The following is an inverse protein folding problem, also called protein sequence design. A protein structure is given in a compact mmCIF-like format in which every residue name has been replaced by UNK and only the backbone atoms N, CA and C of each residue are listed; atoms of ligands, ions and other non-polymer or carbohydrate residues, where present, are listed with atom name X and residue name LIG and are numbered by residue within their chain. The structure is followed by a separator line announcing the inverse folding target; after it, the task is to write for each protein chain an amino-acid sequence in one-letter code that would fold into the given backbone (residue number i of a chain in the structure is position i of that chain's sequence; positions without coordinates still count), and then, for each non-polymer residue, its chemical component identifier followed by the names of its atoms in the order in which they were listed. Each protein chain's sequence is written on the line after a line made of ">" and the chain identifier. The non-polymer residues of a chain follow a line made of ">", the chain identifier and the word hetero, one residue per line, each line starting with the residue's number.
data_IF_021899106165
#
_entry.id   IF_021899106165
#
_cell.length_a   1.000
_cell.length_b   1.000
_cell.length_c   1.000
_cell.angle_alpha   90.00
_cell.angle_beta   90.00
_cell.angle_gamma   90.00
#
_symmetry.space_group_name_H-M   'P 1'
#
loop_
_entity.id
_entity.type
_entity.pdbx_description
1 polymer ?
#
# COMPACT_ATOMS: atom_id res chain seq x y z
N UNK A 1 -13.37 8.85 8.08
CA UNK A 1 -13.31 9.33 9.54
C UNK A 1 -14.39 10.15 9.88
N UNK A 2 -14.16 12.03 9.54
CA UNK A 2 -15.32 13.03 9.95
C UNK A 2 -16.32 12.69 9.51
N UNK A 3 -17.31 11.60 8.58
CA UNK A 3 -18.61 11.67 8.02
C UNK A 3 -18.88 10.39 9.37
N UNK A 4 -18.54 9.42 9.44
CA UNK A 4 -18.98 8.88 11.19
C UNK A 4 -19.15 9.22 12.00
N UNK A 5 -18.17 10.07 12.14
CA UNK A 5 -18.58 10.84 13.44
C UNK A 5 -19.17 12.28 13.60
N UNK A 6 -19.54 12.69 12.35
CA UNK A 6 -20.94 13.27 12.20
C UNK A 6 -22.29 12.92 11.74
N UNK A 7 -22.56 11.76 11.60
CA UNK A 7 -23.75 10.57 12.17
C UNK A 7 -24.12 10.09 13.37
N UNK A 8 -22.73 10.08 14.16
CA UNK A 8 -22.81 9.60 15.37
C UNK A 8 -23.42 11.14 16.23
N UNK A 9 -23.16 11.94 16.19
CA UNK A 9 -22.94 13.04 17.15
C UNK A 9 -23.95 13.70 16.28
N UNK A 10 -24.93 13.02 15.28
CA UNK A 10 -25.86 13.87 15.24
C UNK A 10 -26.90 13.23 15.67
N UNK A 11 -27.10 11.50 15.93
CA UNK A 11 -28.05 11.04 16.66
C UNK A 11 -27.56 10.87 17.77
N UNK A 12 -26.76 11.34 18.32
CA UNK A 12 -26.35 11.39 19.59
C UNK A 12 -27.25 12.84 20.15
N UNK A 13 -27.09 13.87 19.49
CA UNK A 13 -27.91 15.73 20.05
C UNK A 13 -28.88 15.23 19.61
N UNK A 14 -29.95 14.10 18.76
CA UNK A 14 -31.25 14.10 18.81
C UNK A 14 -31.95 13.15 19.67
N UNK A 15 -31.04 12.61 20.44
CA UNK A 15 -31.49 11.79 21.64
C UNK A 15 -31.32 12.87 23.23
N UNK A 16 -30.14 13.50 22.96
CA UNK A 16 -30.29 14.74 24.00
C UNK A 16 -31.69 15.45 24.10
N UNK A 17 -32.36 15.68 23.05
CA UNK A 17 -33.43 16.82 23.55
C UNK A 17 -34.58 15.73 23.58
N UNK A 18 -34.83 14.87 22.92
CA UNK A 18 -35.92 14.27 23.56
C UNK A 18 -36.18 13.43 25.06
N UNK A 19 -34.73 12.90 25.58
CA UNK A 19 -34.54 12.60 26.65
C UNK A 19 -34.70 14.02 27.90
N UNK A 20 -34.60 15.14 26.84
CA UNK A 20 -34.36 16.58 27.87
C UNK A 20 -36.25 17.24 28.42
N UNK A 21 -37.34 16.84 26.96
CA UNK A 21 -38.44 16.61 26.78
C UNK A 21 -39.15 16.06 27.28
N UNK A 22 -38.76 15.31 27.83
CA UNK A 22 -39.47 13.67 28.48
C UNK A 22 -39.21 13.97 30.34
N UNK A 23 -38.11 14.74 30.33
CA UNK A 23 -37.94 15.19 32.05
C UNK A 23 -38.38 16.82 32.34
N UNK A 24 -38.58 17.39 31.43
CA UNK A 24 -39.94 18.33 32.14
C UNK A 24 -41.09 18.15 32.43
N UNK A 25 -41.66 16.99 32.33
CA UNK A 25 -42.84 16.52 33.03
C UNK A 25 -43.36 16.02 34.28
N UNK A 26 -42.26 15.71 34.80
CA UNK A 26 -42.14 14.96 36.03
C UNK A 26 -42.64 15.76 37.07
N UNK A 27 -43.26 16.45 37.41
CA UNK A 27 -42.91 17.26 38.83
C UNK A 27 -44.10 17.80 39.61
N UNK A 28 -44.19 16.28 40.57
CA UNK A 28 -45.48 15.65 41.20
C UNK A 28 -44.99 14.62 42.32
N UNK A 29 -43.64 14.12 42.89
CA UNK A 29 -43.01 13.52 43.64
C UNK A 29 -41.91 13.35 44.11
N UNK A 30 -41.62 14.30 44.94
CA UNK A 30 -40.21 14.77 45.63
C UNK A 30 -39.09 14.42 46.89
N UNK A 31 -39.84 13.83 47.34
CA UNK A 31 -39.12 13.38 48.66
C UNK A 31 -38.24 11.55 48.61
N UNK A 32 -39.15 10.57 48.48
CA UNK A 32 -38.39 9.46 48.24
C UNK A 32 -37.50 9.14 47.00
N UNK A 33 -38.21 9.66 45.73
CA UNK A 33 -37.54 9.86 44.43
C UNK A 33 -36.37 10.63 44.12
N UNK A 34 -36.10 11.41 45.43
CA UNK A 34 -35.03 12.45 45.26
C UNK A 34 -33.96 11.29 45.63
N UNK A 35 -33.34 10.38 46.21
CA UNK A 35 -32.05 9.42 46.08
C UNK A 35 -32.49 8.52 45.00
N UNK A 36 -33.29 7.80 44.31
CA UNK A 36 -33.53 7.01 43.30
C UNK A 36 -33.13 7.62 42.01
N UNK A 37 -33.75 9.23 41.90
CA UNK A 37 -32.76 9.82 40.71
C UNK A 37 -31.55 10.31 41.11
N UNK A 38 -30.91 10.70 42.04
CA UNK A 38 -29.44 10.30 42.26
C UNK A 38 -28.42 9.51 41.21
N UNK A 39 -29.26 8.27 42.26
CA UNK A 39 -28.71 7.11 41.59
C UNK A 39 -28.83 6.92 39.87
N UNK A 40 -29.74 7.01 39.45
CA UNK A 40 -30.39 6.95 38.26
C UNK A 40 -29.65 7.78 36.94
N UNK A 41 -29.36 9.21 37.67
CA UNK A 41 -28.22 10.33 36.57
C UNK A 41 -26.76 9.80 37.19
N UNK A 42 -26.73 9.30 37.58
CA UNK A 42 -25.27 8.74 38.21
C UNK A 42 -24.73 7.59 37.15
N UNK A 43 -26.05 6.60 36.98
CA UNK A 43 -25.69 5.48 36.26
C UNK A 43 -25.89 5.89 34.98
N UNK A 44 -26.53 7.12 34.09
CA UNK A 44 -26.85 7.32 32.73
C UNK A 44 -25.59 8.09 32.70
N UNK A 45 -25.36 9.34 33.41
CA UNK A 45 -23.72 9.81 33.27
C UNK A 45 -22.45 8.72 33.30
N UNK A 46 -22.26 8.07 34.20
CA UNK A 46 -21.36 7.02 34.17
C UNK A 46 -21.20 5.69 32.45
N UNK A 47 -22.65 5.75 32.17
CA UNK A 47 -22.60 4.88 31.17
C UNK A 47 -22.60 5.74 29.71
N UNK A 48 -22.12 7.21 29.55
CA UNK A 48 -22.23 8.22 28.69
C UNK A 48 -20.98 8.08 28.39
N UNK A 49 -19.72 7.97 29.35
CA UNK A 49 -18.61 8.25 29.65
C UNK A 49 -18.08 7.11 28.70
N UNK A 50 -18.50 5.99 29.12
CA UNK A 50 -18.15 4.57 28.94
C UNK A 50 -18.38 4.06 27.89
N UNK A 51 -19.35 5.04 27.13
CA UNK A 51 -19.62 5.22 25.53
C UNK A 51 -18.80 5.95 24.71
N UNK A 52 -18.38 6.54 24.81
CA UNK A 52 -17.51 7.94 24.15
C UNK A 52 -16.11 7.27 24.87
N UNK A 53 -15.70 6.84 25.19
CA UNK A 53 -13.78 6.00 25.55
C UNK A 53 -14.76 4.36 24.65
N UNK A 54 -15.55 3.66 24.46
CA UNK A 54 -15.47 2.53 23.70
C UNK A 54 -15.45 3.34 22.33
N UNK A 55 -16.27 4.24 21.89
CA UNK A 55 -15.69 4.76 20.19
C UNK A 55 -14.73 5.17 19.65
N UNK A 56 -13.78 5.95 20.85
CA UNK A 56 -12.38 6.42 20.29
C UNK A 56 -11.81 5.22 20.63
N UNK A 57 -11.83 4.10 20.92
CA UNK A 57 -11.03 2.93 21.14
C UNK A 57 -10.91 2.46 19.82
N UNK A 58 -12.54 2.30 19.58
CA UNK A 58 -12.63 1.65 18.20
C UNK A 58 -12.08 2.43 17.00
N UNK A 59 -12.22 3.63 17.11
CA UNK A 59 -11.50 3.96 15.64
C UNK A 59 -9.94 3.97 16.32
N UNK A 60 -9.25 4.36 16.99
CA UNK A 60 -7.70 4.00 17.46
C UNK A 60 -7.32 2.58 16.46
N UNK A 61 -7.99 1.60 17.13
CA UNK A 61 -7.77 -0.13 16.29
C UNK A 61 -7.80 -0.08 14.81
N UNK A 62 -9.13 0.43 14.50
CA UNK A 62 -9.52 0.79 12.87
C UNK A 62 -8.40 1.26 12.01
N UNK A 63 -8.11 2.93 12.63
CA UNK A 63 -6.34 3.58 12.07
C UNK A 63 -5.07 2.72 12.25
N UNK A 64 -4.64 1.82 13.38
CA UNK A 64 -3.85 0.71 13.45
C UNK A 64 -4.14 -0.44 12.38
N UNK A 65 -5.05 -0.63 11.97
CA UNK A 65 -5.34 -1.74 11.33
C UNK A 65 -5.07 -1.13 10.00
N UNK A 66 -5.12 -0.23 9.38
CA UNK A 66 -4.87 0.32 8.42
C UNK A 66 -3.53 0.50 8.40
N UNK A 67 -2.80 1.12 9.04
CA UNK A 67 -1.33 1.54 9.25
C UNK A 67 -0.74 -0.03 8.81
N UNK A 68 -1.22 -0.81 9.69
CA UNK A 68 -0.68 -2.65 9.28
C UNK A 68 -0.28 -2.85 8.51
N UNK A 69 -1.66 -2.96 7.26
CA UNK A 69 -2.10 -3.66 6.34
C UNK A 69 -1.10 -2.19 4.97
N UNK A 70 -0.82 -1.20 5.11
CA UNK A 70 -0.35 -0.25 4.60
C UNK A 70 1.15 -0.39 4.40
N UNK A 71 1.95 -0.94 5.78
CA UNK A 71 3.52 -1.53 5.76
C UNK A 71 3.57 -2.63 5.08
N UNK A 72 2.65 -3.77 5.69
CA UNK A 72 2.79 -4.91 4.89
C UNK A 72 2.86 -4.75 3.47
N UNK A 73 1.77 -4.67 2.98
CA UNK A 73 1.82 -3.89 1.44
C UNK A 73 3.42 -3.21 0.41
N UNK A 74 3.84 -2.54 1.53
CA UNK A 74 5.24 -1.71 1.63
C UNK A 74 6.11 -2.70 1.37
N UNK A 75 6.04 -3.64 2.56
CA UNK A 75 7.30 -4.70 2.83
C UNK A 75 7.04 -5.89 1.33
N UNK A 76 5.30 -5.95 0.81
CA UNK A 76 5.41 -6.95 0.04
C UNK A 76 6.16 -6.28 -1.69
N UNK A 77 5.12 -5.50 -1.71
CA UNK A 77 5.86 -4.59 -2.91
C UNK A 77 7.52 -4.36 -3.09
N UNK A 78 8.18 -3.76 -1.97
CA UNK A 78 9.63 -3.92 -2.00
C UNK A 78 10.18 -5.33 -2.26
N UNK A 79 9.83 -5.82 -1.96
CA UNK A 79 10.13 -7.26 -1.38
C UNK A 79 10.15 -7.94 -3.39
N UNK A 80 8.87 -7.89 -3.71
CA UNK A 80 9.13 -8.00 -5.04
C UNK A 80 9.43 -7.41 -5.91
N UNK A 81 9.77 -6.61 -5.97
CA UNK A 81 10.29 -5.55 -6.77
C UNK A 81 12.05 -5.86 -6.47
N UNK A 82 13.03 -5.79 -5.40
CA UNK A 82 13.95 -6.58 -5.52
C UNK A 82 14.34 -7.22 -5.51
N UNK A 83 13.57 -8.12 -5.42
CA UNK A 83 13.82 -9.89 -6.46
C UNK A 83 13.79 -9.70 -7.89
N UNK A 84 12.96 -9.28 -7.95
CA UNK A 84 12.71 -8.88 -10.15
C UNK A 84 14.44 -7.78 -10.33
N UNK A 85 14.58 -6.87 -9.18
CA UNK A 85 15.39 -6.07 -10.16
C UNK A 85 17.24 -7.19 -9.41
N UNK A 86 16.77 -7.90 -8.10
CA UNK A 86 18.19 -9.17 -8.20
C UNK A 86 18.34 -9.73 -9.38
N UNK A 87 17.57 -10.34 -9.84
CA UNK A 87 17.08 -11.27 -11.40
C UNK A 87 17.89 -10.57 -12.49
N UNK A 88 17.09 -9.39 -12.47
CA UNK A 88 17.52 -9.27 -13.79
C UNK A 88 18.90 -8.70 -13.78
N UNK A 89 19.32 -7.63 -12.73
CA UNK A 89 20.91 -7.77 -12.58
C UNK A 89 21.79 -8.90 -13.14
N UNK A 90 21.52 -10.27 -11.96
CA UNK A 90 22.23 -10.97 -12.30
C UNK A 90 22.22 -11.45 -13.74
N UNK A 91 21.07 -11.39 -14.44
CA UNK A 91 21.29 -11.91 -15.93
C UNK A 91 22.33 -10.89 -16.83
N UNK A 92 21.97 -9.92 -16.81
CA UNK A 92 22.51 -9.11 -16.81
C UNK A 92 23.88 -8.70 -17.24
N UNK A 93 24.26 -9.31 -15.68
CA UNK A 93 25.65 -9.28 -15.26
C UNK A 93 26.41 -10.38 -15.80
N UNK A 94 25.63 -11.11 -16.03
CA UNK A 94 26.09 -12.99 -17.21
C UNK A 94 26.27 -12.78 -18.05
N UNK A 95 25.19 -12.19 -18.88
CA UNK A 95 25.01 -11.64 -20.38
C UNK A 95 26.43 -10.90 -21.17
N UNK A 96 25.97 -11.35 -22.44
CA UNK A 96 27.07 -10.95 -23.70
C UNK A 96 26.13 -9.94 -24.12
N UNK A 97 26.91 -9.06 -24.90
CA UNK A 97 26.25 -8.17 -26.34
C UNK A 97 24.32 -7.40 -25.60
N UNK A 98 24.58 -6.65 -24.90
CA UNK A 98 23.81 -5.89 -24.05
C UNK A 98 23.20 -4.92 -24.59
N UNK A 99 22.26 -4.50 -25.40
CA UNK A 99 21.52 -3.65 -25.93
C UNK A 99 20.30 -3.31 -25.88
N UNK A 100 19.58 -2.24 -25.65
CA UNK A 100 18.40 -1.58 -24.96
C UNK A 100 17.64 -1.00 -26.35
N UNK A 101 17.33 -1.70 -27.20
CA UNK A 101 16.50 -1.27 -28.50
C UNK A 101 15.57 -0.35 -28.05
N UNK A 102 14.87 -0.60 -26.94
CA UNK A 102 13.56 0.72 -26.50
C UNK A 102 13.31 1.09 -24.99
N UNK A 103 13.02 2.03 -24.64
CA UNK A 103 13.26 2.25 -22.87
C UNK A 103 12.33 1.03 -22.35
N UNK A 104 11.58 0.21 -23.16
CA UNK A 104 10.97 -0.53 -22.01
C UNK A 104 11.19 -1.93 -21.95
N UNK A 105 12.84 -2.19 -22.76
CA UNK A 105 12.89 -3.57 -22.91
C UNK A 105 14.92 -3.59 -23.25
N UNK A 106 14.91 -4.41 -22.62
CA UNK A 106 16.58 -4.65 -23.16
C UNK A 106 17.18 -6.30 -23.27
N UNK A 107 17.88 -6.54 -24.35
CA UNK A 107 18.59 -7.45 -24.90
C UNK A 107 19.54 -7.77 -24.51
N UNK A 108 19.87 -9.40 -24.73
CA UNK A 108 21.34 -9.95 -24.23
C UNK A 108 21.36 -11.32 -24.30
N UNK A 109 22.80 -11.62 -24.51
CA UNK A 109 22.86 -13.21 -25.08
C UNK A 109 23.34 -13.72 -23.42
N UNK A 110 23.03 -15.06 -23.20
CA UNK A 110 22.83 -15.48 -22.04
C UNK A 110 24.10 -16.57 -22.31
N UNK A 111 24.60 -16.97 -20.85
CA UNK A 111 25.81 -17.73 -20.82
C UNK A 111 25.96 -18.86 -21.86
N UNK A 112 24.85 -19.53 -22.14
CA UNK A 112 24.54 -20.40 -23.16
C UNK A 112 24.30 -20.03 -24.79
N UNK A 113 24.61 -18.91 -24.73
CA UNK A 113 24.51 -18.54 -26.34
C UNK A 113 22.80 -18.12 -26.57
N UNK A 114 22.01 -18.20 -26.57
CA UNK A 114 20.61 -17.97 -26.24
C UNK A 114 20.67 -16.33 -26.29
N UNK A 115 19.62 -15.65 -26.93
CA UNK A 115 19.18 -14.42 -27.41
C UNK A 115 17.53 -14.38 -26.35
N UNK A 116 18.31 -13.60 -25.11
CA UNK A 116 17.01 -13.80 -24.19
C UNK A 116 16.65 -12.15 -24.21
N UNK A 117 15.40 -11.79 -23.57
CA UNK A 117 15.23 -10.32 -23.50
C UNK A 117 14.20 -10.08 -21.97
N UNK A 118 14.34 -8.97 -21.37
CA UNK A 118 13.67 -8.50 -20.15
C UNK A 118 12.81 -6.95 -21.05
N UNK A 119 11.43 -7.73 -21.09
CA UNK A 119 10.77 -6.35 -21.76
C UNK A 119 9.55 -5.93 -20.65
N UNK A 120 9.18 -4.84 -20.57
CA UNK A 120 7.41 -3.98 -19.70
C UNK A 120 6.42 -3.72 -20.74
N UNK A 121 5.42 -4.48 -20.48
CA UNK A 121 4.52 -4.59 -21.23
C UNK A 121 3.80 -3.40 -21.69
N UNK A 122 4.09 -1.89 -20.69
CA UNK A 122 3.46 -0.66 -20.64
C UNK A 122 2.78 -0.31 -19.53
N UNK A 123 2.28 -1.48 -19.13
CA UNK A 123 0.79 -1.29 -18.29
C UNK A 123 0.82 -1.94 -16.98
N UNK A 124 1.07 -3.17 -16.51
CA UNK A 124 1.58 -3.67 -15.85
C UNK A 124 2.48 -4.49 -15.08
N UNK A 125 2.66 -5.35 -15.84
CA UNK A 125 4.14 -6.90 -16.16
C UNK A 125 5.38 -6.60 -16.70
N UNK A 126 5.95 -7.03 -16.18
CA UNK A 126 7.35 -7.18 -16.46
C UNK A 126 7.87 -8.90 -16.67
N UNK A 127 8.37 -8.88 -18.15
CA UNK A 127 8.03 -10.38 -18.34
C UNK A 127 9.81 -11.06 -19.36
N UNK A 128 10.21 -11.51 -18.91
CA UNK A 128 11.23 -12.80 -19.39
C UNK A 128 10.74 -13.65 -20.46
N UNK A 129 11.81 -13.09 -21.63
CA UNK A 129 11.78 -14.45 -22.33
C UNK A 129 12.62 -14.43 -23.69
N UNK A 130 13.30 -15.68 -24.08
CA UNK A 130 13.58 -15.75 -25.63
C UNK A 130 12.51 -16.54 -26.84
N UNK A 131 11.89 -17.43 -26.25
CA UNK A 131 10.24 -17.81 -26.96
C UNK A 131 9.16 -17.90 -26.21
N UNK A 132 9.35 -17.79 -24.70
CA UNK A 132 7.77 -17.67 -24.02
C UNK A 132 8.40 -16.48 -23.06
N UNK A 133 7.32 -15.56 -23.14
CA UNK A 133 7.25 -14.86 -21.94
C UNK A 133 7.01 -15.42 -20.73
N UNK A 134 7.78 -15.33 -19.44
CA UNK A 134 7.61 -15.52 -17.98
C UNK A 134 7.44 -14.43 -17.25
N UNK A 135 6.04 -14.36 -16.77
CA UNK A 135 5.82 -13.13 -16.37
C UNK A 135 6.89 -13.06 -14.27
N UNK A 136 7.41 -11.68 -14.71
CA UNK A 136 8.22 -11.61 -13.38
C UNK A 136 7.67 -10.88 -11.83
N UNK A 137 6.75 -10.47 -12.13
CA UNK A 137 6.22 -9.90 -11.08
C UNK A 137 4.93 -10.87 -10.40
N UNK A 138 4.55 -10.55 -9.06
CA UNK A 138 4.05 -11.44 -8.52
C UNK A 138 2.80 -10.84 -9.19
N UNK A 139 1.43 -11.96 -8.45
CA UNK A 139 -0.26 -11.67 -8.81
C UNK A 139 -0.32 -10.22 -8.29
N UNK A 140 -0.08 -9.78 -6.84
CA UNK A 140 -0.52 -9.07 -5.73
C UNK A 140 0.33 -6.98 -6.02
N UNK A 141 1.28 -7.54 -7.12
CA UNK A 141 2.19 -6.08 -7.31
C UNK A 141 2.03 -6.02 -9.22
N UNK A 142 1.90 -4.73 -9.56
CA UNK A 142 2.00 -4.04 -10.79
C UNK A 142 3.20 -3.05 -10.86
N UNK A 143 3.32 -2.89 -12.13
CA UNK A 143 4.47 -1.98 -12.51
C UNK A 143 3.90 -0.85 -13.22
N UNK A 144 4.26 0.19 -12.63
CA UNK A 144 3.48 1.32 -12.52
C UNK A 144 4.18 2.03 -13.84
N UNK A 145 5.74 2.27 -14.13
CA UNK A 145 6.48 2.76 -14.74
C UNK A 145 8.48 1.36 -14.81
N UNK A 146 8.57 1.19 -16.19
CA UNK A 146 10.01 0.81 -16.28
C UNK A 146 10.95 1.60 -17.16
N UNK A 147 12.36 2.06 -17.10
CA UNK A 147 12.75 2.02 -18.09
C UNK A 147 14.29 1.46 -18.01
N UNK A 148 15.18 1.04 -19.32
CA UNK A 148 15.84 0.91 -18.86
C UNK A 148 16.51 1.83 -20.39
N UNK A 149 17.54 1.98 -19.81
CA UNK A 149 18.62 3.57 -20.24
C UNK A 149 20.18 2.22 -21.13
N UNK A 150 20.60 2.01 -22.20
CA UNK A 150 21.92 1.54 -22.45
C UNK A 150 22.77 2.88 -22.77
N UNK A 151 24.27 2.72 -22.02
CA UNK A 151 24.80 3.40 -21.62
C UNK A 151 26.14 3.52 -22.74
N UNK A 152 27.01 3.55 -23.74
CA UNK A 152 28.39 2.99 -24.27
C UNK A 152 30.01 3.27 -22.79
N UNK A 153 30.02 2.77 -22.68
CA UNK A 153 31.70 2.93 -21.46
C UNK A 153 32.53 3.37 -22.25
N UNK A 154 32.55 4.12 -22.38
CA UNK A 154 34.05 4.92 -23.72
C UNK A 154 35.22 4.43 -23.07
N UNK A 155 35.46 3.93 -21.27
CA UNK A 155 36.73 2.89 -21.17
C UNK A 155 36.70 1.84 -21.00
N UNK A 156 35.41 0.90 -21.04
CA UNK A 156 35.82 -0.48 -21.11
C UNK A 156 35.29 -0.99 -22.28
N UNK A 157 34.36 -0.15 -23.35
CA UNK A 157 33.99 -0.30 -24.32
C UNK A 157 32.95 -1.89 -23.77
N UNK A 158 32.48 -1.49 -22.75
CA UNK A 158 31.00 -2.03 -22.31
C UNK A 158 29.87 -1.25 -22.36
N UNK A 159 28.64 -2.06 -22.59
CA UNK A 159 27.02 -1.41 -22.01
C UNK A 159 26.47 -0.92 -21.09
N UNK A 160 26.51 -0.01 -19.82
CA UNK A 160 26.14 -0.07 -18.74
C UNK A 160 24.96 0.46 -18.96
N UNK A 161 24.02 -0.77 -18.11
CA UNK A 161 22.33 -0.46 -18.23
C UNK A 161 22.10 0.02 -16.75
N UNK A 162 21.52 1.36 -17.44
CA UNK A 162 20.68 2.04 -16.14
C UNK A 162 19.07 1.11 -16.06
N UNK A 163 18.69 0.76 -14.96
CA UNK A 163 17.18 0.47 -15.13
C UNK A 163 16.84 1.45 -13.84
N UNK A 164 15.45 1.42 -14.26
CA UNK A 164 14.41 2.39 -13.23
C UNK A 164 13.71 1.71 -13.19
N UNK A 165 12.27 1.21 -12.18
CA UNK A 165 11.32 0.46 -11.98
C UNK A 165 10.25 1.03 -10.78
N UNK A 166 9.17 1.20 -11.23
CA UNK A 166 8.13 1.78 -10.32
C UNK A 166 6.88 0.50 -9.89
N UNK A 167 6.62 0.29 -8.71
CA UNK A 167 5.98 -0.81 -8.83
C UNK A 167 4.87 -0.46 -7.54
N UNK A 168 3.60 -0.93 -7.25
CA UNK A 168 2.37 -0.96 -6.87
C UNK A 168 1.71 -2.25 -6.40
N UNK A 169 1.24 -2.46 -4.81
CA UNK A 169 0.71 -2.74 -5.22
C UNK A 169 -1.12 -2.67 -5.36
N UNK A 170 -1.70 -4.50 -6.43
CA UNK A 170 -2.77 -4.55 -7.21
C UNK A 170 -3.72 -4.61 -6.02
N UNK A 171 -4.96 -4.35 -6.17
CA UNK A 171 -6.65 -4.61 -5.47
C UNK A 171 -6.56 -4.36 -4.05
N UNK A 172 -6.00 -3.39 -3.62
CA UNK A 172 -6.02 -2.30 -2.59
C UNK A 172 -6.31 -0.81 -2.62
N UNK A 173 -7.13 -0.60 -1.66
CA UNK A 173 -7.73 0.72 -1.13
C UNK A 173 -6.53 1.59 -1.94
N UNK A 174 -6.72 2.83 -2.04
CA UNK A 174 -5.54 4.06 -2.38
C UNK A 174 -4.99 4.19 -0.60
N UNK A 175 -6.03 4.01 0.13
CA UNK A 175 -5.90 4.61 1.97
C UNK A 175 -4.68 3.49 1.79
N UNK A 176 -4.51 2.53 1.54
CA UNK A 176 -3.91 1.00 1.85
C UNK A 176 -2.85 0.53 0.87
N UNK A 177 -2.74 1.32 -0.35
CA UNK A 177 -2.13 1.43 -1.05
C UNK A 177 -0.41 1.52 -1.10
N UNK A 178 0.86 0.90 -1.26
CA UNK A 178 2.31 1.05 -1.14
C UNK A 178 2.72 1.19 -3.14
N UNK A 179 3.78 2.08 -2.71
CA UNK A 179 4.47 2.37 -3.88
C UNK A 179 5.90 2.23 -3.31
N UNK A 180 6.58 1.58 -4.54
CA UNK A 180 8.03 1.39 -4.33
C UNK A 180 8.79 1.91 -5.53
N UNK A 181 10.27 2.85 -5.67
CA UNK A 181 11.13 3.02 -6.81
C UNK A 181 12.17 2.30 -6.80
N UNK A 182 12.76 1.81 -7.68
CA UNK A 182 14.19 1.16 -7.61
C UNK A 182 14.89 2.11 -8.73
N UNK A 183 16.16 2.48 -8.51
CA UNK A 183 17.04 2.87 -9.42
C UNK A 183 18.36 1.63 -9.57
N UNK A 184 18.99 0.75 -10.26
CA UNK A 184 20.02 0.40 -10.14
C UNK A 184 20.94 0.47 -11.20
N UNK A 185 21.99 0.58 -11.31
CA UNK A 185 23.25 0.75 -12.57
C UNK A 185 23.92 -0.40 -13.23
N UNK A 186 23.93 -1.44 -13.75
CA UNK A 186 24.39 -2.23 -14.26
C UNK A 186 25.06 -2.54 -14.98
N UNK A 187 26.40 -3.14 -14.77
CA UNK A 187 27.60 -3.32 -15.57
C UNK A 187 28.22 -4.55 -15.81
N UNK A 188 27.61 -5.12 -17.02
CA UNK A 188 27.78 -6.20 -17.30
C UNK A 188 29.68 -6.98 -17.27
N UNK A 189 29.75 -8.37 -16.51
CA UNK A 189 31.25 -8.78 -16.67
C UNK A 189 31.56 -9.31 -18.45
N UNK A 190 30.89 -9.86 -19.07
CA UNK A 190 30.92 -9.99 -20.17
C UNK A 190 31.31 -9.63 -21.04
N UNK A 191 31.62 -9.28 -22.11
CA UNK A 191 31.67 -8.16 -23.41
C UNK A 191 31.01 -9.14 -24.38
#
# INVERSE_FOLDING_TARGET
>A
MLEFFGVIVGELTRLERTLFLAMKNIKGRQACLRRQAFTLFETILVLSIFSLIGVMITGILASSIRSVKKSQNLIKVKNATSRMVDLIERQIRSGKLVSCPDSSKVQFTDEYGNVTSFDWDGTSNMASGSATPVNLNPTDVQITSAVFACTPDVVTGRTVVDFTVTAQSTGVETAESATADFVTKIIPRNK
#
